data_IF_471475430993
#
_entry.id   IF_471475430993
#
_cell.length_a   1.000
_cell.length_b   1.000
_cell.length_c   1.000
_cell.angle_alpha   90.00
_cell.angle_beta   90.00
_cell.angle_gamma   90.00
#
_symmetry.space_group_name_H-M   'P 1'
#
loop_
_entity.id
_entity.type
_entity.pdbx_description
1 polymer ?
#
# COMPACT_ATOMS: atom_id res chain seq x y z
N UNK A 1 15.30 1.55 41.32
CA UNK A 1 13.96 1.09 40.59
C UNK A 1 13.18 1.93 41.34
N UNK A 2 12.05 2.64 40.39
CA UNK A 2 11.04 4.11 40.80
C UNK A 2 9.97 2.95 40.73
N UNK A 3 9.45 3.07 41.76
CA UNK A 3 8.20 2.09 42.07
C UNK A 3 7.04 3.77 41.99
N UNK A 4 5.72 3.44 41.11
CA UNK A 4 4.73 3.95 41.32
C UNK A 4 3.48 2.94 41.87
N UNK A 5 3.03 3.70 42.87
CA UNK A 5 1.91 3.02 43.95
C UNK A 5 0.52 3.39 42.63
N UNK A 6 -0.10 2.34 43.04
CA UNK A 6 -1.54 2.91 41.84
C UNK A 6 -3.02 1.76 42.90
N UNK A 7 -3.63 2.30 43.37
CA UNK A 7 -5.45 1.66 43.91
C UNK A 7 -5.36 0.47 42.65
N UNK A 8 -5.08 -0.92 43.40
CA UNK A 8 -5.79 -1.90 42.12
C UNK A 8 -6.56 -2.04 41.17
N UNK A 9 -7.35 -1.58 42.43
CA UNK A 9 -8.78 -1.38 40.89
C UNK A 9 -8.31 -0.45 40.04
N UNK A 10 -8.15 0.65 39.86
CA UNK A 10 -7.19 1.19 38.98
C UNK A 10 -6.63 0.54 37.89
N UNK A 11 -5.34 0.28 38.30
CA UNK A 11 -4.53 -0.89 37.52
C UNK A 11 -5.65 -2.02 36.50
N UNK A 12 -6.37 -2.73 37.48
CA UNK A 12 -7.22 -3.79 36.84
C UNK A 12 -8.27 -3.25 35.60
N UNK A 13 -8.99 -1.91 35.83
CA UNK A 13 -9.94 -0.91 34.97
C UNK A 13 -8.54 -0.42 33.66
N UNK A 14 -6.97 -0.48 34.07
CA UNK A 14 -6.90 -0.11 32.82
C UNK A 14 -6.34 -0.88 32.20
N UNK A 15 -6.04 -2.33 33.03
CA UNK A 15 -5.98 -3.51 31.77
C UNK A 15 -6.98 -4.13 31.11
N UNK A 16 -7.99 -3.71 31.60
CA UNK A 16 -9.47 -4.17 31.04
C UNK A 16 -9.35 -3.44 29.63
N UNK A 17 -9.45 -2.07 29.56
CA UNK A 17 -9.34 -1.20 28.41
C UNK A 17 -8.28 -1.21 27.74
N UNK A 18 -7.50 -1.70 28.01
CA UNK A 18 -6.16 -2.43 27.08
C UNK A 18 -6.62 -3.29 26.16
N UNK A 19 -6.92 -4.48 26.53
CA UNK A 19 -7.62 -5.51 26.41
C UNK A 19 -8.48 -5.52 25.81
N UNK A 20 -9.69 -4.56 25.80
CA UNK A 20 -10.72 -4.20 24.95
C UNK A 20 -10.35 -3.42 23.18
N UNK A 21 -9.10 -2.68 23.31
CA UNK A 21 -8.18 -1.87 22.54
C UNK A 21 -7.56 -3.03 21.87
N UNK A 22 -7.19 -4.18 22.45
CA UNK A 22 -6.35 -4.78 21.69
C UNK A 22 -7.53 -6.04 20.72
N UNK A 23 -8.71 -6.23 21.63
CA UNK A 23 -9.32 -6.98 21.08
C UNK A 23 -10.08 -6.07 19.80
N UNK A 24 -10.47 -5.18 19.63
CA UNK A 24 -11.37 -4.06 18.49
C UNK A 24 -10.07 -3.80 17.50
N UNK A 25 -8.48 -3.79 18.26
CA UNK A 25 -7.53 -3.88 16.51
C UNK A 25 -7.44 -4.93 15.78
N UNK A 26 -7.07 -6.00 16.97
CA UNK A 26 -7.52 -7.55 16.53
C UNK A 26 -8.15 -7.71 15.20
N UNK A 27 -9.69 -7.70 15.69
CA UNK A 27 -10.90 -7.55 14.67
C UNK A 27 -10.35 -6.59 13.42
N UNK A 28 -10.03 -5.15 13.53
CA UNK A 28 -10.22 -4.40 12.29
C UNK A 28 -8.61 -4.76 11.22
N UNK A 29 -7.78 -5.45 12.25
CA UNK A 29 -6.52 -5.93 11.62
C UNK A 29 -7.03 -7.76 11.09
N UNK A 30 -7.95 -8.22 11.07
CA UNK A 30 -8.43 -9.83 10.34
C UNK A 30 -9.21 -9.53 9.22
N UNK A 31 -10.30 -8.85 9.27
CA UNK A 31 -10.97 -8.40 8.08
C UNK A 31 -10.73 -7.84 6.47
N UNK A 32 -9.52 -7.27 6.60
CA UNK A 32 -9.02 -6.58 5.49
C UNK A 32 -8.50 -7.41 4.52
N UNK A 33 -8.72 -9.36 4.65
CA UNK A 33 -8.36 -9.82 3.41
C UNK A 33 -9.91 -10.56 3.04
N UNK A 34 -10.76 -10.49 3.32
CA UNK A 34 -12.44 -11.02 3.05
C UNK A 34 -12.52 -10.02 1.54
N UNK A 35 -12.78 -10.56 0.19
CA UNK A 35 -12.36 -10.17 -0.94
C UNK A 35 -13.96 -9.46 -1.24
N UNK A 36 -13.97 -7.60 -0.37
CA UNK A 36 -15.25 -7.52 -1.18
C UNK A 36 -14.96 -7.02 -2.50
N UNK A 37 -15.69 -6.69 -3.79
CA UNK A 37 -15.57 -7.18 -5.09
C UNK A 37 -14.69 -5.68 -5.41
N UNK A 38 -13.44 -6.26 -5.67
CA UNK A 38 -12.47 -5.38 -5.84
C UNK A 38 -12.80 -4.07 -6.96
N UNK A 39 -12.78 -2.93 -5.73
CA UNK A 39 -13.15 -1.22 -6.43
C UNK A 39 -12.73 -0.86 -7.37
N UNK A 40 -13.38 -0.90 -8.82
CA UNK A 40 -13.03 -0.16 -9.77
C UNK A 40 -12.54 1.38 -9.79
N UNK A 41 -12.11 1.62 -9.82
CA UNK A 41 -11.54 3.41 -9.83
C UNK A 41 -11.43 3.71 -10.92
N UNK A 42 -11.67 5.49 -11.00
CA UNK A 42 -11.65 6.28 -12.46
C UNK A 42 -10.25 6.47 -12.64
N UNK A 43 -10.18 7.08 -13.97
CA UNK A 43 -8.67 6.95 -13.95
C UNK A 43 -8.19 8.37 -13.33
N UNK A 44 -9.26 9.23 -13.03
CA UNK A 44 -8.60 10.60 -12.13
C UNK A 44 -7.94 9.77 -10.78
N UNK A 45 -8.98 8.93 -10.15
CA UNK A 45 -8.22 8.18 -8.71
C UNK A 45 -7.64 7.90 -8.85
N UNK A 46 -7.10 6.89 -9.20
CA UNK A 46 -6.06 5.61 -9.71
C UNK A 46 -4.92 6.86 -9.94
N UNK A 47 -4.71 7.56 -10.79
CA UNK A 47 -3.74 8.88 -10.83
C UNK A 47 -3.39 9.28 -9.43
N UNK A 48 -4.58 9.95 -8.79
CA UNK A 48 -4.29 10.66 -7.25
C UNK A 48 -3.81 9.46 -6.24
N UNK A 49 -4.06 8.01 -6.49
CA UNK A 49 -3.39 7.07 -5.57
C UNK A 49 -2.36 6.88 -5.95
N UNK A 50 -1.67 6.55 -7.35
CA UNK A 50 -0.15 6.62 -7.45
C UNK A 50 0.23 7.43 -7.22
N UNK A 51 0.39 8.81 -7.13
CA UNK A 51 0.69 10.00 -7.18
C UNK A 51 1.60 10.52 -8.45
N UNK A 52 0.63 9.93 -9.62
CA UNK A 52 1.25 10.82 -10.89
C UNK A 52 0.37 11.24 -11.55
N UNK A 53 0.83 12.17 -12.63
CA UNK A 53 -0.08 12.41 -13.63
C UNK A 53 -1.39 11.74 -14.64
N UNK A 54 -2.25 11.77 -14.88
CA UNK A 54 -3.52 10.98 -15.78
C UNK A 54 -2.44 10.83 -17.44
N UNK A 55 -1.45 11.80 -17.19
CA UNK A 55 -1.05 11.46 -19.05
C UNK A 55 0.35 10.25 -18.64
N UNK A 56 0.97 10.03 -17.46
CA UNK A 56 1.85 8.94 -16.82
C UNK A 56 0.92 7.75 -16.60
N UNK A 57 -0.32 8.11 -16.38
CA UNK A 57 -0.99 6.52 -15.83
C UNK A 57 -1.38 5.83 -17.79
N UNK A 58 -1.56 6.82 -18.21
CA UNK A 58 -1.69 6.41 -19.86
C UNK A 58 -0.50 6.01 -20.45
N UNK A 59 0.73 6.23 -20.08
CA UNK A 59 1.69 5.73 -20.82
C UNK A 59 1.97 4.66 -20.14
N UNK A 60 2.15 4.39 -18.92
CA UNK A 60 2.19 3.28 -18.11
C UNK A 60 1.20 1.93 -18.56
N UNK A 61 -0.36 2.47 -19.31
CA UNK A 61 -0.65 1.69 -19.81
C UNK A 61 -0.54 1.07 -21.13
N UNK A 62 0.22 2.07 -21.90
CA UNK A 62 0.85 1.76 -22.99
C UNK A 62 2.05 0.96 -23.10
N UNK A 63 2.47 0.99 -22.25
CA UNK A 63 3.65 0.45 -21.79
C UNK A 63 3.48 -1.08 -20.81
N UNK A 64 2.04 -1.34 -20.58
CA UNK A 64 1.81 -2.71 -20.36
C UNK A 64 1.87 -2.71 -18.47
N UNK A 65 2.18 -1.42 -18.19
CA UNK A 65 3.05 -1.74 -16.79
C UNK A 65 1.73 -1.55 -15.77
N UNK A 66 0.59 -1.56 -16.08
CA UNK A 66 -0.61 -1.67 -15.62
C UNK A 66 -1.81 -1.98 -15.69
N UNK A 67 -2.43 -3.18 -15.08
CA UNK A 67 -4.16 -3.84 -15.31
C UNK A 67 -5.26 -2.67 -15.27
N UNK A 68 -5.71 -2.79 -16.60
CA UNK A 68 -7.01 -1.92 -16.55
C UNK A 68 -7.75 -2.61 -17.30
N UNK A 69 -9.26 -2.51 -16.87
CA UNK A 69 -10.38 -3.12 -17.47
C UNK A 69 -11.21 -1.73 -17.94
N UNK A 70 -12.24 -2.10 -19.83
CA UNK A 70 -12.56 -1.26 -20.04
C UNK A 70 -14.08 -0.95 -20.07
N UNK A 71 -14.79 0.42 -19.29
CA UNK A 71 -16.08 -0.18 -19.09
C UNK A 71 -16.86 1.05 -19.83
N UNK A 72 -17.68 0.50 -20.57
CA UNK A 72 -18.54 1.66 -21.88
C UNK A 72 -17.70 2.79 -22.48
N UNK A 73 -16.30 2.01 -22.81
CA UNK A 73 -15.22 2.86 -23.73
C UNK A 73 -14.16 3.34 -22.40
N UNK A 74 -14.72 3.57 -21.12
CA UNK A 74 -13.77 4.14 -19.87
C UNK A 74 -12.77 3.47 -19.20
N UNK A 75 -11.84 3.67 -19.21
CA UNK A 75 -11.01 3.29 -18.49
C UNK A 75 -10.96 2.77 -17.05
N UNK A 76 -10.45 1.51 -16.16
CA UNK A 76 -11.53 1.86 -14.96
C UNK A 76 -9.47 0.54 -14.24
N UNK A 77 -9.40 1.10 -13.40
CA UNK A 77 -8.44 0.39 -12.52
C UNK A 77 -9.05 -0.43 -11.44
N UNK A 78 -8.49 -1.83 -10.71
CA UNK A 78 -8.62 -2.38 -9.51
C UNK A 78 -7.78 -1.87 -8.50
N UNK A 79 -8.49 -1.35 -7.54
CA UNK A 79 -7.65 -1.58 -6.38
C UNK A 79 -6.52 -1.92 -6.00
N UNK A 80 -6.89 -3.54 -6.07
CA UNK A 80 -6.03 -4.45 -5.89
C UNK A 80 -4.60 -4.31 -7.15
N UNK A 81 -4.62 -3.87 -8.01
CA UNK A 81 -3.72 -3.40 -8.91
C UNK A 81 -3.13 -2.50 -8.32
N UNK A 82 -3.78 -1.21 -7.94
CA UNK A 82 -3.21 0.34 -7.10
C UNK A 82 -2.13 -0.20 -6.13
N UNK A 83 -2.56 -1.05 -5.19
CA UNK A 83 -2.07 -1.13 -3.94
C UNK A 83 -0.79 -2.63 -4.24
N UNK A 84 -0.89 -3.26 -5.18
CA UNK A 84 -0.22 -4.04 -5.65
C UNK A 84 1.52 -3.25 -6.23
N UNK A 85 0.87 -2.21 -7.51
CA UNK A 85 1.84 -1.43 -7.69
C UNK A 85 2.65 -0.33 -6.66
N UNK A 86 1.92 -0.07 -5.54
CA UNK A 86 2.55 0.42 -4.37
C UNK A 86 3.58 0.14 -3.67
N UNK A 87 2.93 -1.45 -3.79
CA UNK A 87 3.92 -1.88 -2.92
C UNK A 87 5.25 -2.68 -3.43
N UNK A 88 5.18 -3.07 -5.18
CA UNK A 88 6.27 -3.09 -5.72
C UNK A 88 7.38 -1.94 -5.83
N UNK A 89 6.52 -0.95 -5.60
CA UNK A 89 7.59 0.81 -5.66
C UNK A 89 7.60 0.93 -3.72
N UNK A 90 7.38 0.16 -3.15
CA UNK A 90 7.82 0.16 -1.59
C UNK A 90 9.46 0.17 -1.69
N UNK A 91 9.82 0.79 -0.78
CA UNK A 91 11.50 0.76 -0.67
C UNK A 91 11.52 -0.31 0.85
N UNK A 92 12.04 -1.67 0.92
CA UNK A 92 12.27 -1.94 1.72
C UNK A 92 13.08 -1.29 2.92
N UNK A 93 13.04 -1.17 4.19
CA UNK A 93 13.71 -0.46 5.08
C UNK A 93 14.83 -1.70 5.55
N UNK A 94 14.40 -2.79 6.09
CA UNK A 94 14.81 -3.89 6.41
C UNK A 94 16.17 -5.22 5.30
N UNK A 95 15.71 -4.11 4.26
CA UNK A 95 16.93 -4.59 2.90
C UNK A 95 18.60 -5.41 3.55
N UNK A 96 18.43 -6.76 4.25
CA UNK A 96 19.61 -6.94 4.73
C UNK A 96 20.35 -7.87 2.99
N UNK A 97 20.05 -8.10 1.67
CA UNK A 97 20.71 -9.30 1.08
C UNK A 97 20.86 -8.42 0.14
N UNK A 98 22.14 -8.52 -0.53
CA UNK A 98 22.49 -7.59 -1.66
C UNK A 98 21.69 -7.05 -2.79
N UNK A 99 20.63 -8.55 -2.95
CA UNK A 99 19.62 -8.23 -3.63
C UNK A 99 18.84 -7.26 -3.36
N UNK A 100 18.39 -7.38 -2.65
CA UNK A 100 17.05 -5.90 -2.02
C UNK A 100 18.01 -4.54 -2.05
N UNK A 101 19.11 -4.68 -1.48
CA UNK A 101 19.77 -3.70 -1.80
C UNK A 101 20.18 -2.83 -3.05
N UNK A 102 20.20 -3.96 -4.31
CA UNK A 102 20.33 -3.54 -5.53
C UNK A 102 18.79 -3.09 -5.44
N UNK A 103 18.07 -3.80 -5.82
CA UNK A 103 16.31 -3.33 -5.78
C UNK A 103 15.69 -1.78 -5.57
N UNK A 104 16.49 -1.79 -4.00
CA UNK A 104 15.68 -0.27 -3.36
C UNK A 104 17.03 0.35 -4.25
N UNK A 105 18.43 0.37 -4.12
CA UNK A 105 19.02 1.55 -5.40
C UNK A 105 18.19 1.87 -7.01
N UNK A 106 17.90 0.49 -7.32
CA UNK A 106 17.19 0.40 -8.83
C UNK A 106 16.02 1.68 -8.34
N UNK A 107 15.25 1.58 -7.50
CA UNK A 107 14.10 2.13 -7.40
C UNK A 107 13.78 3.33 -7.01
N UNK A 108 15.07 3.76 -6.48
CA UNK A 108 15.78 5.08 -6.48
C UNK A 108 15.94 6.04 -7.38
N UNK A 109 16.74 5.28 -8.02
CA UNK A 109 17.41 5.85 -9.03
C UNK A 109 17.02 5.56 -10.52
N UNK A 110 15.82 5.15 -10.41
CA UNK A 110 14.75 5.37 -11.96
C UNK A 110 15.35 3.65 -12.55
N UNK A 111 15.99 3.01 -12.37
CA UNK A 111 16.89 1.92 -13.53
C UNK A 111 17.36 2.91 -14.95
N UNK A 112 18.03 1.82 -15.94
CA UNK A 112 18.38 2.04 -17.10
C UNK A 112 17.55 2.88 -17.72
N UNK A 113 16.85 4.02 -18.34
CA UNK A 113 16.50 4.31 -19.42
C UNK A 113 16.39 3.51 -20.94
N UNK A 114 15.09 3.14 -20.68
CA UNK A 114 14.48 2.63 -21.95
C UNK A 114 14.89 3.82 -22.98
N UNK A 115 16.20 3.58 -23.76
CA UNK A 115 16.17 4.45 -24.82
C UNK A 115 15.19 5.22 -25.89
N UNK A 116 15.01 5.96 -26.47
CA UNK A 116 13.91 6.78 -27.19
C UNK A 116 13.57 6.15 -28.48
N UNK A 117 12.53 5.82 -28.32
CA UNK A 117 12.08 5.04 -29.46
C UNK A 117 12.07 6.11 -30.63
N UNK A 118 13.08 6.50 -31.55
CA UNK A 118 12.90 7.32 -33.02
C UNK A 118 11.69 6.68 -33.61
#
# INVERSE_FOLDING_TARGET
MKVITMESSAFRSLTEQIAEIAAHVRAASGDKKAASPDRLLTTREAAHLLNVSTRTLQRMRSEQRIGYVVLRGKCRYRQSEIDRLLEACAVNEDAATPQELKRNHTLRTGGKPKGRRT
#
